data_IF_988594237472
#
_entry.id   IF_988594237472
#
_cell.length_a   1.000
_cell.length_b   1.000
_cell.length_c   1.000
_cell.angle_alpha   90.00
_cell.angle_beta   90.00
_cell.angle_gamma   90.00
#
_symmetry.space_group_name_H-M   'P 1'
#
loop_
_entity.id
_entity.type
_entity.pdbx_description
1 polymer ?
#
# COMPACT_ATOMS: atom_id res chain seq x y z
N UNK A 1 -12.79 42.51 -2.66
CA UNK A 1 -11.83 41.53 -2.20
C UNK A 1 -11.40 40.23 -2.52
N UNK A 2 -12.97 39.89 -3.58
CA UNK A 2 -13.35 38.31 -3.98
C UNK A 2 -13.08 37.82 -5.11
N UNK A 3 -12.33 38.13 -6.23
CA UNK A 3 -11.93 37.94 -7.27
C UNK A 3 -10.83 36.52 -7.16
N UNK A 4 -9.69 36.76 -5.78
CA UNK A 4 -8.70 36.53 -5.87
C UNK A 4 -9.15 34.45 -4.52
N UNK A 5 -10.04 34.53 -4.01
CA UNK A 5 -10.41 33.24 -3.54
C UNK A 5 -11.09 32.14 -4.90
N UNK A 6 -12.05 32.97 -6.10
CA UNK A 6 -12.30 32.29 -6.90
C UNK A 6 -11.53 31.62 -7.66
N UNK A 7 -10.28 31.95 -8.22
CA UNK A 7 -9.29 31.29 -8.46
C UNK A 7 -8.32 29.92 -8.00
N UNK A 8 -8.16 30.47 -6.90
CA UNK A 8 -7.68 29.51 -5.87
C UNK A 8 -8.61 27.83 -6.19
N UNK A 9 -9.64 28.11 -5.22
CA UNK A 9 -10.86 27.00 -5.60
C UNK A 9 -10.54 26.23 -6.99
N UNK A 10 -10.93 26.86 -8.05
CA UNK A 10 -10.59 26.42 -9.73
C UNK A 10 -9.29 25.92 -9.94
N UNK A 11 -8.14 26.71 -9.12
CA UNK A 11 -6.37 25.72 -9.26
C UNK A 11 -7.10 24.98 -8.35
N UNK A 12 -7.81 24.10 -7.12
CA UNK A 12 -7.26 23.34 -6.29
C UNK A 12 -8.52 22.13 -7.07
N UNK A 13 -9.63 22.77 -7.59
CA UNK A 13 -10.71 21.85 -8.51
C UNK A 13 -9.28 21.24 -9.60
N UNK A 14 -8.86 21.31 -10.18
CA UNK A 14 -7.99 21.21 -11.55
C UNK A 14 -6.93 20.16 -10.72
N UNK A 15 -6.43 20.72 -10.15
CA UNK A 15 -5.52 19.57 -9.01
C UNK A 15 -6.09 18.15 -8.75
N UNK A 16 -7.19 18.35 -8.51
CA UNK A 16 -7.91 17.44 -7.87
C UNK A 16 -8.94 16.28 -9.05
N UNK A 17 -9.25 16.79 -9.87
CA UNK A 17 -9.66 16.43 -11.47
C UNK A 17 -8.25 15.91 -12.38
N UNK A 18 -6.84 16.63 -11.90
CA UNK A 18 -5.69 15.83 -12.81
C UNK A 18 -5.24 14.40 -11.86
N UNK A 19 -5.62 14.44 -10.52
CA UNK A 19 -5.31 13.32 -9.79
C UNK A 19 -6.38 12.47 -9.89
N UNK A 20 -7.54 12.69 -10.26
CA UNK A 20 -8.66 11.47 -10.00
C UNK A 20 -8.84 10.90 -11.23
N UNK A 21 -8.12 11.37 -12.96
CA UNK A 21 -7.49 11.07 -13.94
C UNK A 21 -6.45 10.08 -13.73
N UNK A 22 -5.50 10.71 -13.26
CA UNK A 22 -4.24 9.63 -13.10
C UNK A 22 -4.68 8.51 -12.37
N UNK A 23 -5.46 7.79 -11.78
CA UNK A 23 -5.93 6.71 -11.11
C UNK A 23 -6.87 6.27 -12.01
N UNK A 24 -6.96 6.45 -12.79
CA UNK A 24 -8.19 6.03 -13.90
C UNK A 24 -7.56 5.11 -15.45
N UNK A 25 -6.64 6.05 -15.73
CA UNK A 25 -5.65 5.27 -16.49
C UNK A 25 -5.15 3.93 -16.28
N UNK A 26 -5.43 3.60 -14.85
CA UNK A 26 -4.15 2.09 -14.80
C UNK A 26 -4.74 1.35 -14.87
N UNK A 27 -6.42 1.16 -14.65
CA UNK A 27 -7.05 -0.16 -14.58
C UNK A 27 -7.26 -0.75 -16.33
N UNK A 28 -6.42 -1.56 -16.55
CA UNK A 28 -6.73 -2.83 -17.22
C UNK A 28 -8.09 -3.61 -16.68
N UNK A 29 -8.68 -3.82 -17.53
CA UNK A 29 -10.11 -4.73 -18.12
C UNK A 29 -9.85 -6.12 -18.07
N UNK A 30 -9.64 -7.03 -17.62
CA UNK A 30 -9.44 -8.65 -17.90
C UNK A 30 -10.36 -9.25 -17.90
N UNK A 31 -11.17 -9.98 -19.32
CA UNK A 31 -11.59 -11.35 -18.49
C UNK A 31 -11.46 -12.58 -17.90
N UNK A 32 -12.12 -13.40 -17.24
CA UNK A 32 -11.39 -14.02 -15.95
C UNK A 32 -11.01 -15.01 -16.84
N UNK A 33 -10.44 -15.11 -18.01
CA UNK A 33 -9.97 -15.98 -19.00
C UNK A 33 -8.96 -15.84 -19.40
N UNK A 34 -8.91 -14.36 -18.90
CA UNK A 34 -7.22 -13.85 -19.57
C UNK A 34 -6.53 -13.67 -18.20
N UNK A 35 -7.09 -13.49 -17.38
CA UNK A 35 -6.85 -13.15 -15.93
C UNK A 35 -6.09 -14.94 -15.04
N UNK A 36 -6.78 -15.97 -15.92
CA UNK A 36 -6.40 -17.21 -15.29
C UNK A 36 -5.00 -17.74 -16.17
N UNK A 37 -5.09 -17.11 -17.30
CA UNK A 37 -3.77 -16.94 -18.11
C UNK A 37 -2.58 -16.74 -17.71
N UNK A 38 -3.06 -15.23 -17.03
CA UNK A 38 -1.51 -14.53 -16.45
C UNK A 38 -1.48 -15.20 -15.15
N UNK A 39 -2.46 -16.13 -14.47
CA UNK A 39 -1.62 -16.69 -12.85
C UNK A 39 -0.99 -17.65 -13.84
N UNK A 40 -1.18 -18.44 -14.61
CA UNK A 40 -0.32 -19.21 -14.97
C UNK A 40 1.05 -19.38 -15.28
N UNK A 41 1.56 -17.89 -15.60
CA UNK A 41 2.69 -17.25 -15.93
C UNK A 41 3.39 -16.31 -14.59
N UNK A 42 2.47 -15.48 -14.12
CA UNK A 42 2.52 -14.80 -12.84
C UNK A 42 2.05 -14.72 -11.78
N UNK A 43 2.43 -16.17 -10.94
CA UNK A 43 1.27 -16.79 -10.03
C UNK A 43 1.02 -15.64 -8.48
N UNK A 44 2.71 -14.70 -8.41
CA UNK A 44 2.57 -13.59 -7.20
C UNK A 44 1.29 -12.61 -7.48
N UNK A 45 0.76 -12.33 -8.74
CA UNK A 45 -0.28 -11.64 -8.56
C UNK A 45 -1.46 -11.77 -8.07
N UNK A 46 -1.65 -13.33 -7.56
CA UNK A 46 -2.52 -13.87 -6.87
C UNK A 46 -2.08 -13.46 -4.72
N UNK A 47 -1.14 -12.82 -4.80
CA UNK A 47 -0.57 -12.66 -3.31
C UNK A 47 -1.70 -12.05 -2.39
N UNK A 48 -1.98 -11.94 -0.93
CA UNK A 48 -2.29 -11.29 -0.60
C UNK A 48 -2.03 -9.69 -0.14
N UNK A 49 -2.78 -9.18 0.62
CA UNK A 49 -2.64 -7.89 1.07
C UNK A 49 -1.32 -8.27 1.70
N UNK A 50 -1.11 -8.87 2.69
CA UNK A 50 -0.05 -8.88 4.04
C UNK A 50 1.19 -9.39 3.07
N UNK A 51 1.34 -10.35 2.26
CA UNK A 51 2.65 -10.95 1.19
C UNK A 51 2.79 -9.17 0.52
N UNK A 52 1.68 -8.45 -0.01
CA UNK A 52 2.27 -7.63 -0.59
C UNK A 52 2.64 -6.43 0.03
N UNK A 53 2.03 -6.01 1.48
CA UNK A 53 3.13 -5.32 2.15
C UNK A 53 4.68 -5.47 2.57
N UNK A 54 4.76 -7.17 3.24
CA UNK A 54 6.00 -7.53 3.48
C UNK A 54 7.08 -7.63 2.14
N UNK A 55 6.48 -7.87 1.15
CA UNK A 55 7.12 -7.97 -0.08
C UNK A 55 7.70 -6.77 -0.01
N UNK A 56 6.99 -5.57 -0.33
CA UNK A 56 7.11 -3.87 -0.20
C UNK A 56 8.27 -3.69 0.52
N UNK A 57 8.51 -3.94 2.23
CA UNK A 57 9.29 -3.62 3.05
C UNK A 57 10.44 -4.16 2.53
N UNK A 58 10.43 -5.48 2.29
CA UNK A 58 11.84 -6.29 2.16
C UNK A 58 12.40 -5.94 0.45
N UNK A 59 11.70 -4.98 -0.30
CA UNK A 59 12.34 -4.82 -1.76
C UNK A 59 13.14 -3.74 -0.81
N UNK A 60 12.88 -2.58 0.07
CA UNK A 60 13.83 -1.69 0.43
C UNK A 60 15.27 -1.67 1.32
N UNK A 61 15.33 -3.52 1.58
CA UNK A 61 16.60 -3.91 2.33
C UNK A 61 16.60 -4.04 3.60
N UNK A 62 17.62 -5.00 4.24
CA UNK A 62 17.69 -5.15 5.87
C UNK A 62 19.10 -5.47 5.91
N UNK A 63 19.80 -4.45 6.47
CA UNK A 63 21.29 -4.87 7.24
C UNK A 63 20.94 -5.38 8.72
N UNK A 64 21.57 -6.60 8.56
CA UNK A 64 22.15 -7.22 9.73
C UNK A 64 23.13 -7.09 10.12
N UNK A 65 22.90 -6.86 11.55
CA UNK A 65 24.44 -6.70 12.48
C UNK A 65 24.90 -7.40 13.34
N UNK A 66 25.52 -8.02 13.66
CA UNK A 66 26.32 -8.95 14.61
C UNK A 66 26.93 -8.10 15.53
N UNK A 67 26.85 -8.31 16.88
CA UNK A 67 27.48 -7.78 17.37
C UNK A 67 27.57 -9.08 18.74
N UNK A 68 28.58 -9.46 18.58
CA UNK A 68 29.42 -10.61 20.02
C UNK A 68 28.56 -10.80 21.27
N UNK A 69 28.00 -11.62 21.77
CA UNK A 69 27.31 -12.03 22.97
C UNK A 69 26.19 -10.92 23.15
N UNK A 70 25.08 -10.60 21.44
CA UNK A 70 23.87 -10.42 21.58
C UNK A 70 22.77 -10.91 20.12
N UNK A 71 21.69 -10.99 20.11
CA UNK A 71 21.26 -11.69 19.13
C UNK A 71 21.48 -10.96 17.50
N UNK A 72 21.07 -11.85 16.67
CA UNK A 72 21.31 -10.88 15.43
C UNK A 72 20.40 -9.51 15.45
N UNK A 73 20.31 -8.25 15.08
CA UNK A 73 20.07 -7.20 14.79
C UNK A 73 19.51 -6.86 13.61
N UNK A 74 18.18 -6.81 13.15
CA UNK A 74 17.24 -6.65 12.17
C UNK A 74 17.19 -5.36 11.90
N UNK A 75 18.60 -4.23 10.94
CA UNK A 75 17.77 -2.97 10.51
C UNK A 75 17.25 -2.80 9.63
N UNK A 76 16.11 -2.39 9.64
CA UNK A 76 14.91 -2.19 8.04
C UNK A 76 15.35 -0.84 7.58
N UNK A 77 15.57 -0.89 6.12
CA UNK A 77 15.59 0.23 5.68
C UNK A 77 14.72 1.28 5.41
N UNK A 78 13.50 0.30 5.01
CA UNK A 78 12.34 1.11 4.90
C UNK A 78 11.58 2.33 5.09
N UNK A 79 11.59 2.58 6.55
CA UNK A 79 11.23 3.44 7.24
C UNK A 79 12.03 4.72 7.30
N UNK A 80 13.34 4.94 6.87
CA UNK A 80 14.45 5.85 6.92
C UNK A 80 14.75 6.45 5.03
N UNK A 81 13.91 5.46 4.43
CA UNK A 81 14.04 5.51 2.48
C UNK A 81 12.92 6.44 2.21
N UNK A 82 13.97 7.77 1.47
CA UNK A 82 12.71 8.96 1.09
C UNK A 82 12.17 8.19 -0.31
N UNK A 83 13.11 7.23 -0.98
CA UNK A 83 12.18 6.68 -2.06
C UNK A 83 11.10 6.08 -1.68
N UNK A 84 10.96 5.49 -0.53
CA UNK A 84 9.81 4.29 -0.16
C UNK A 84 8.91 5.45 0.57
N UNK A 85 9.61 5.91 1.32
CA UNK A 85 7.88 6.73 2.71
C UNK A 85 8.36 7.76 2.45
N UNK A 86 8.46 9.08 0.96
CA UNK A 86 8.87 9.95 0.97
C UNK A 86 8.77 11.21 1.84
N UNK A 87 7.89 11.91 2.17
CA UNK A 87 8.40 12.51 3.34
C UNK A 87 7.92 12.58 5.23
N UNK A 88 7.46 10.96 4.69
CA UNK A 88 7.19 10.27 6.38
C UNK A 88 8.17 9.31 6.71
N UNK A 89 9.17 9.88 6.77
CA UNK A 89 10.74 9.28 6.92
C UNK A 89 10.57 9.21 8.55
N UNK A 90 10.77 8.03 9.37
CA UNK A 90 10.64 7.93 10.67
C UNK A 90 12.45 7.86 11.23
N UNK A 91 12.72 8.53 12.64
CA UNK A 91 14.25 7.93 12.38
C UNK A 91 14.14 7.43 13.80
N UNK A 92 14.89 6.74 14.77
CA UNK A 92 15.33 6.00 16.04
C UNK A 92 14.05 4.66 15.97
N UNK A 93 13.71 4.43 16.84
CA UNK A 93 12.53 3.06 17.31
C UNK A 93 12.63 1.83 16.51
N UNK A 94 13.97 1.36 17.01
CA UNK A 94 14.50 0.54 15.99
C UNK A 94 13.73 -0.88 16.39
N UNK A 95 13.75 -0.94 17.93
CA UNK A 95 12.82 -2.40 18.42
C UNK A 95 11.42 -2.41 17.74
N UNK A 96 10.46 -1.16 18.06
CA UNK A 96 9.30 -0.97 17.47
C UNK A 96 9.00 -1.34 16.33
N UNK A 97 9.78 -0.90 15.63
CA UNK A 97 10.04 -1.41 13.25
C UNK A 97 10.20 -2.92 13.21
N UNK A 98 11.29 -3.17 13.86
CA UNK A 98 11.88 -4.75 13.93
C UNK A 98 10.50 -5.83 14.48
N UNK A 99 9.84 -5.05 15.70
CA UNK A 99 8.87 -5.98 16.04
C UNK A 99 7.09 -5.53 14.59
N UNK A 100 7.05 -5.42 14.33
CA UNK A 100 5.64 -4.40 13.31
C UNK A 100 6.41 -5.07 12.01
N UNK A 101 7.48 -5.13 11.50
CA UNK A 101 8.20 -5.96 10.25
C UNK A 101 7.91 -7.52 10.61
N UNK A 102 8.18 -8.21 11.70
CA UNK A 102 8.24 -9.47 12.39
C UNK A 102 6.61 -9.64 12.26
N UNK A 103 5.80 -8.87 12.71
CA UNK A 103 4.48 -9.39 12.47
C UNK A 103 3.43 -9.25 10.90
N UNK A 104 4.09 -8.42 10.34
CA UNK A 104 3.78 -8.34 8.58
C UNK A 104 4.57 -9.62 8.39
N UNK A 105 5.45 -10.17 8.57
CA UNK A 105 5.93 -11.49 8.14
C UNK A 105 5.56 -12.40 8.31
N UNK A 106 4.85 -12.90 9.66
CA UNK A 106 4.15 -13.85 10.30
C UNK A 106 2.53 -13.86 9.54
N UNK A 107 2.26 -12.87 9.63
CA UNK A 107 0.81 -12.47 8.84
C UNK A 107 0.88 -12.77 7.36
N UNK A 108 1.95 -12.59 6.39
CA UNK A 108 2.73 -12.88 5.20
C UNK A 108 2.48 -14.73 5.30
N UNK A 109 2.94 -15.03 6.08
CA UNK A 109 3.17 -16.60 6.18
C UNK A 109 1.33 -17.36 6.73
N UNK A 110 0.68 -16.53 6.70
CA UNK A 110 -0.92 -16.98 6.81
C UNK A 110 -0.95 -17.75 7.85
N UNK A 111 0.14 -17.28 9.30
CA UNK A 111 -0.32 -18.03 10.59
C UNK A 111 -1.42 -16.84 10.81
N UNK A 112 -1.81 -17.97 12.34
CA UNK A 112 -2.90 -17.14 12.80
C UNK A 112 -2.96 -15.23 13.33
N UNK A 113 -1.63 -14.54 13.12
CA UNK A 113 -1.30 -13.64 12.93
C UNK A 113 -2.41 -12.66 12.41
N UNK A 114 -2.30 -13.01 11.12
CA UNK A 114 -3.19 -12.51 9.93
C UNK A 114 -4.56 -12.08 10.36
N UNK A 115 -5.41 -12.93 11.50
CA UNK A 115 -6.93 -12.60 11.68
C UNK A 115 -6.88 -11.26 13.00
N UNK A 116 -6.06 -10.95 13.56
CA UNK A 116 -6.41 -9.84 14.45
C UNK A 116 -6.09 -8.52 14.10
N UNK A 117 -6.70 -7.70 14.80
CA UNK A 117 -6.89 -6.06 15.17
C UNK A 117 -5.64 -5.76 15.91
N UNK A 118 -4.68 -4.63 15.25
CA UNK A 118 -3.60 -4.48 15.35
C UNK A 118 -3.36 -3.32 15.85
N UNK A 119 -3.16 -2.92 17.33
CA UNK A 119 -3.38 -1.53 17.77
C UNK A 119 -1.97 -0.96 17.96
N UNK A 120 -1.30 -0.06 17.41
CA UNK A 120 -0.11 0.43 18.06
C UNK A 120 -0.09 1.69 19.07
N UNK A 121 0.07 0.46 20.19
CA UNK A 121 0.27 1.54 21.04
C UNK A 121 1.57 2.05 21.58
N UNK A 122 2.01 3.14 22.32
CA UNK A 122 3.02 3.89 22.68
C UNK A 122 2.93 5.39 23.38
N UNK A 123 3.78 6.06 23.73
CA UNK A 123 4.02 7.01 23.83
C UNK A 123 3.51 8.23 22.95
N UNK A 124 2.86 9.48 23.13
CA UNK A 124 2.38 10.54 22.07
C UNK A 124 4.21 10.86 21.83
N UNK A 125 4.23 11.29 20.44
CA UNK A 125 5.45 11.86 19.50
C UNK A 125 6.54 10.47 19.31
N UNK A 126 5.71 9.26 19.51
CA UNK A 126 6.57 8.19 18.95
C UNK A 126 6.57 7.63 17.37
N UNK A 127 6.03 8.64 17.31
CA UNK A 127 5.92 8.21 15.07
C UNK A 127 5.08 7.72 14.58
N UNK A 128 3.93 6.99 15.53
CA UNK A 128 2.72 5.99 15.17
C UNK A 128 2.10 5.96 13.77
N UNK A 129 1.46 7.37 13.83
CA UNK A 129 1.15 7.82 12.33
C UNK A 129 1.80 8.11 11.80
N UNK A 130 3.19 8.49 11.44
CA UNK A 130 3.94 8.79 10.56
C UNK A 130 4.38 7.43 9.67
N UNK A 131 3.91 6.15 10.62
CA UNK A 131 5.12 5.08 10.28
C UNK A 131 3.93 4.86 9.44
N UNK A 132 2.26 4.70 9.88
CA UNK A 132 1.42 4.45 8.88
C UNK A 132 1.33 4.90 8.08
N UNK A 133 1.21 6.48 7.44
CA UNK A 133 1.37 7.45 6.17
C UNK A 133 2.65 6.61 5.22
N UNK A 134 3.96 6.24 6.29
CA UNK A 134 4.33 6.32 5.49
C UNK A 134 4.39 4.27 4.56
N UNK A 135 3.68 4.00 4.99
CA UNK A 135 3.14 2.74 4.91
C UNK A 135 2.59 2.55 3.84
N UNK A 136 1.00 3.92 4.09
CA UNK A 136 -0.01 4.10 3.07
C UNK A 136 0.93 4.61 1.49
N UNK A 137 1.72 5.37 1.85
CA UNK A 137 2.38 6.21 0.76
C UNK A 137 3.17 5.04 -0.03
N UNK A 138 4.36 4.27 0.05
CA UNK A 138 4.92 3.19 -0.02
C UNK A 138 3.69 1.99 -0.77
N UNK A 139 2.92 1.83 -0.28
CA UNK A 139 1.63 0.93 -1.01
C UNK A 139 1.24 1.07 -2.00
N UNK A 140 0.70 2.70 -2.07
CA UNK A 140 0.30 3.50 -3.33
C UNK A 140 1.19 3.70 -3.83
N UNK A 141 2.67 3.60 -4.02
CA UNK A 141 3.84 3.60 -5.05
C UNK A 141 3.86 2.08 -5.56
N UNK A 142 3.95 1.11 -4.36
CA UNK A 142 4.35 -0.12 -4.70
C UNK A 142 2.86 -1.00 -5.97
N UNK A 143 1.98 -0.64 -5.60
CA UNK A 143 0.96 -1.31 -6.49
C UNK A 143 0.80 -0.40 -7.75
N UNK A 144 1.47 0.51 -8.58
CA UNK A 144 2.00 0.94 -9.38
C UNK A 144 3.16 -0.19 -10.09
N UNK A 145 3.83 -0.77 -9.24
CA UNK A 145 4.63 -1.38 -10.12
C UNK A 145 4.16 -2.77 -10.40
N UNK A 146 5.03 -3.44 -11.66
CA UNK A 146 4.79 -5.15 -12.02
C UNK A 146 4.48 -6.22 -10.91
N UNK A 147 5.97 -5.64 -9.78
CA UNK A 147 6.08 -6.16 -8.82
C UNK A 147 4.28 -6.72 -7.70
N UNK A 148 4.56 -5.17 -7.54
CA UNK A 148 3.12 -4.90 -6.99
C UNK A 148 1.53 -4.63 -7.59
N UNK A 149 1.58 -5.41 -8.19
CA UNK A 149 0.24 -5.74 -9.34
C UNK A 149 -0.92 -6.39 -8.88
N UNK A 150 -1.72 -6.03 -8.60
CA UNK A 150 -2.91 -6.60 -7.66
C UNK A 150 -3.74 -6.53 -8.83
N UNK A 151 -4.91 -7.36 -8.77
CA UNK A 151 -6.30 -7.63 -9.82
C UNK A 151 -7.68 -7.54 -8.54
N UNK A 152 -8.68 -6.78 -8.65
CA UNK A 152 -9.83 -7.22 -7.83
C UNK A 152 -11.00 -8.02 -8.81
N UNK A 153 -11.71 -8.55 -8.36
CA UNK A 153 -12.91 -8.91 -9.13
C UNK A 153 -14.55 -7.73 -9.38
N UNK A 154 -14.55 -7.57 -10.50
CA UNK A 154 -15.62 -6.40 -10.54
C UNK A 154 -17.00 -7.10 -10.15
N UNK A 155 -17.28 -6.85 -8.60
CA UNK A 155 -18.93 -7.43 -8.97
C UNK A 155 -19.83 -6.43 -9.30
N UNK A 156 -21.02 -6.98 -10.08
CA UNK A 156 -21.90 -6.34 -10.17
C UNK A 156 -22.85 -5.82 -9.29
N UNK A 157 -23.01 -4.91 -9.22
CA UNK A 157 -24.23 -3.86 -8.19
C UNK A 157 -25.61 -4.69 -8.41
N UNK A 158 -26.55 -4.67 -6.93
CA UNK A 158 -27.62 -5.13 -7.29
C UNK A 158 -28.94 -3.87 -6.90
N UNK A 159 -27.80 -2.56 -6.52
CA UNK A 159 -27.98 -1.17 -6.11
C UNK A 159 -28.81 -0.23 -7.61
N UNK A 160 -30.03 -0.67 -7.77
CA UNK A 160 -30.30 0.50 -9.23
C UNK A 160 -29.95 1.72 -9.09
N UNK A 161 -29.69 2.33 -8.25
CA UNK A 161 -28.88 3.72 -7.41
C UNK A 161 -27.96 4.23 -8.33
N UNK A 162 -27.22 3.16 -7.98
CA UNK A 162 -25.53 3.13 -8.40
C UNK A 162 -25.52 2.08 -10.03
N UNK A 163 -26.16 2.15 -10.62
CA UNK A 163 -26.53 2.01 -12.28
C UNK A 163 -25.55 3.12 -12.78
N UNK A 164 -26.28 4.08 -12.39
CA UNK A 164 -25.87 5.72 -13.02
C UNK A 164 -23.71 5.70 -12.84
N UNK A 165 -23.50 5.11 -11.43
CA UNK A 165 -22.13 5.41 -11.69
C UNK A 165 -21.16 3.94 -11.66
N UNK A 166 -21.89 2.95 -12.33
CA UNK A 166 -21.01 1.67 -12.44
C UNK A 166 -19.52 2.32 -13.67
N UNK A 167 -18.34 1.87 -13.54
CA UNK A 167 -17.61 1.82 -14.04
C UNK A 167 -17.60 0.95 -15.43
N UNK A 168 -18.28 -0.07 -15.30
CA UNK A 168 -18.39 -0.74 -16.79
C UNK A 168 -19.66 -1.34 -16.45
N UNK A 169 -20.60 -1.37 -17.43
CA UNK A 169 -22.15 -1.88 -17.90
C UNK A 169 -21.38 -3.01 -18.69
N UNK A 170 -21.86 -4.28 -18.67
CA UNK A 170 -21.68 -5.26 -19.55
C UNK A 170 -22.89 -5.19 -20.47
N UNK A 171 -22.74 -5.43 -21.64
CA UNK A 171 -23.86 -5.11 -22.77
C UNK A 171 -24.14 -7.26 -22.80
N UNK A 172 -24.83 -7.49 -21.72
CA UNK A 172 -25.76 -8.53 -21.66
C UNK A 172 -27.28 -8.11 -22.19
#
# INVERSE_FOLDING_TARGET
MTKKSVNKVQDILSVLKTKINESADLDQVLSFTEYIEMVKEQPWITRNTQQLIHDMIQRSGCEYKFIYGSPLKQKWNFFIDPKAVGKNIVFGQAKAKENLIEKFSNSAKGLEASKRLWILLGPPGSAKSRSMEGIKYALKAYSKSDEGMTFTVLLPTIDERLKDKAIFTEKG
#
